data_IF_162797784779
#
_entry.id   IF_162797784779
#
_cell.length_a   1.000
_cell.length_b   1.000
_cell.length_c   1.000
_cell.angle_alpha   90.00
_cell.angle_beta   90.00
_cell.angle_gamma   90.00
#
_symmetry.space_group_name_H-M   'P 1'
#
loop_
_entity.id
_entity.type
_entity.pdbx_description
1 polymer ?
#
# COMPACT_ATOMS: atom_id res chain seq x y z
N UNK A 1 35.31 -23.54 21.20
CA UNK A 1 35.75 -23.90 19.75
C UNK A 1 34.19 -23.36 20.29
N UNK A 2 34.35 -21.33 20.09
CA UNK A 2 33.33 -20.81 19.66
C UNK A 2 33.14 -21.19 18.29
N UNK A 3 31.90 -21.15 17.47
CA UNK A 3 31.44 -21.05 16.32
C UNK A 3 31.22 -19.69 16.21
N UNK A 4 32.16 -18.73 15.29
CA UNK A 4 31.51 -17.48 15.21
C UNK A 4 29.65 -17.30 14.62
N UNK A 5 29.24 -16.55 14.86
CA UNK A 5 27.97 -16.28 14.40
C UNK A 5 27.59 -16.13 12.88
N UNK A 6 27.09 -16.66 12.49
CA UNK A 6 26.49 -16.72 11.07
C UNK A 6 26.39 -14.69 10.25
N UNK A 7 27.03 -14.66 9.40
CA UNK A 7 26.81 -13.29 9.03
C UNK A 7 25.69 -13.21 7.73
N UNK A 8 24.93 -12.21 8.19
CA UNK A 8 23.94 -11.33 7.58
C UNK A 8 23.78 -10.50 6.87
N UNK A 9 22.96 -10.66 5.50
CA UNK A 9 23.35 -9.06 4.77
C UNK A 9 21.93 -8.75 4.43
N UNK A 10 21.59 -7.57 4.90
CA UNK A 10 20.38 -7.14 4.39
C UNK A 10 20.33 -6.59 3.01
N UNK A 11 19.60 -6.09 1.90
CA UNK A 11 19.67 -5.49 0.62
C UNK A 11 18.60 -4.53 0.43
N UNK A 12 18.38 -3.46 0.76
CA UNK A 12 16.91 -2.84 -0.05
C UNK A 12 17.48 -1.79 -1.07
N UNK A 13 16.55 -1.19 -1.64
CA UNK A 13 16.66 -0.22 -2.88
C UNK A 13 16.21 1.11 -2.24
N UNK A 14 16.53 2.27 -2.73
CA UNK A 14 16.82 3.75 -1.72
C UNK A 14 16.06 4.10 -3.45
N UNK A 15 15.12 5.20 -2.84
CA UNK A 15 14.41 6.02 -3.62
C UNK A 15 15.41 6.77 -5.07
N UNK A 16 16.45 6.57 -5.20
CA UNK A 16 17.29 6.95 -6.41
C UNK A 16 17.66 5.97 -7.75
N UNK A 17 17.10 4.59 -7.19
CA UNK A 17 16.33 3.40 -7.88
C UNK A 17 18.44 2.84 -7.60
N UNK A 18 19.28 3.59 -6.15
CA UNK A 18 20.43 2.67 -5.90
C UNK A 18 20.40 1.36 -4.58
N UNK A 19 20.95 0.46 -4.91
CA UNK A 19 21.31 -0.70 -3.81
C UNK A 19 21.26 0.19 -2.15
N UNK A 20 21.17 -0.10 -0.87
CA UNK A 20 21.84 -0.09 -0.15
C UNK A 20 21.75 -1.29 1.04
N UNK A 21 23.25 -1.51 1.14
CA UNK A 21 23.47 -2.96 1.73
C UNK A 21 23.44 -2.38 3.53
N UNK A 22 23.46 -3.46 4.41
CA UNK A 22 23.68 -3.14 5.62
C UNK A 22 24.11 -5.11 5.69
N UNK A 23 25.01 -4.85 6.99
CA UNK A 23 26.19 -6.40 7.22
C UNK A 23 25.90 -6.38 8.67
N UNK A 24 25.65 -7.73 9.11
CA UNK A 24 26.31 -7.89 10.67
C UNK A 24 26.63 -8.99 10.93
N UNK A 25 27.96 -9.18 11.11
CA UNK A 25 28.88 -10.53 11.70
C UNK A 25 29.33 -10.46 12.89
N UNK A 26 29.11 -9.55 13.56
CA UNK A 26 29.57 -9.54 15.36
C UNK A 26 28.29 -10.34 15.69
N UNK A 27 27.23 -10.32 14.98
CA UNK A 27 25.93 -10.95 15.83
C UNK A 27 25.14 -10.99 15.36
N UNK A 28 23.66 -11.45 14.92
CA UNK A 28 22.68 -11.59 14.71
C UNK A 28 21.47 -10.45 15.02
N UNK A 29 20.71 -9.62 13.99
CA UNK A 29 20.00 -8.27 14.01
C UNK A 29 18.96 -8.36 14.80
N UNK A 30 19.10 -7.40 15.81
CA UNK A 30 17.86 -7.52 16.65
C UNK A 30 16.94 -6.46 16.71
N UNK A 31 15.81 -6.34 16.91
CA UNK A 31 14.58 -5.57 16.21
C UNK A 31 14.94 -4.66 17.46
N UNK A 32 14.77 -5.24 18.84
CA UNK A 32 14.71 -4.24 19.95
C UNK A 32 15.47 -4.53 21.10
N UNK A 33 16.48 -3.99 21.49
CA UNK A 33 16.64 -2.53 20.79
C UNK A 33 17.26 -3.10 19.44
N UNK A 34 17.06 -2.02 18.26
CA UNK A 34 17.48 -2.34 17.01
C UNK A 34 19.07 -2.38 17.03
N UNK A 35 19.52 -3.46 16.96
CA UNK A 35 21.12 -3.57 16.73
C UNK A 35 21.59 -2.66 15.12
N UNK A 36 22.60 -1.59 15.17
CA UNK A 36 23.07 -1.28 14.68
C UNK A 36 24.11 -2.34 13.63
N UNK A 37 23.91 -2.08 12.36
CA UNK A 37 24.71 -2.77 11.06
C UNK A 37 26.11 -3.18 11.76
N UNK A 38 27.16 -3.47 11.66
CA UNK A 38 28.24 -3.78 11.46
C UNK A 38 29.33 -2.77 10.52
N UNK A 39 28.70 -3.10 9.08
CA UNK A 39 28.92 -1.74 8.29
C UNK A 39 27.98 -1.74 7.20
N UNK A 40 27.84 -0.73 6.35
CA UNK A 40 26.63 -0.20 5.64
C UNK A 40 27.71 0.39 4.80
N UNK A 41 26.33 0.43 3.39
CA UNK A 41 27.09 1.50 2.35
C UNK A 41 25.70 1.77 1.36
N UNK A 42 25.83 2.76 0.72
CA UNK A 42 24.74 3.04 -0.59
C UNK A 42 25.32 3.06 -1.48
N UNK A 43 24.72 2.72 -2.45
CA UNK A 43 25.13 3.76 -4.31
C UNK A 43 25.23 2.65 -4.93
N UNK A 44 25.34 1.20 -4.74
CA UNK A 44 25.29 -0.30 -5.79
C UNK A 44 24.39 0.05 -6.98
N UNK A 45 25.20 -0.67 -7.65
CA UNK A 45 23.75 -0.03 -8.94
C UNK A 45 23.29 -1.71 -9.20
N UNK A 46 23.79 -2.80 -8.64
CA UNK A 46 22.99 -3.47 -8.65
C UNK A 46 23.08 -4.77 -7.38
N UNK A 47 22.54 -5.43 -7.26
CA UNK A 47 22.46 -6.77 -6.39
C UNK A 47 23.74 -7.11 -5.65
N UNK A 48 24.36 -8.01 -6.87
CA UNK A 48 25.74 -8.73 -7.25
C UNK A 48 26.63 -7.17 -6.50
N UNK A 49 26.53 -6.02 -7.11
CA UNK A 49 27.69 -5.14 -6.47
C UNK A 49 27.43 -4.88 -4.85
N UNK A 50 26.42 -5.09 -4.35
CA UNK A 50 26.13 -4.32 -3.20
C UNK A 50 26.66 -5.65 -2.07
N UNK A 51 26.01 -6.97 -2.42
CA UNK A 51 26.57 -8.35 -1.94
C UNK A 51 27.86 -8.07 -1.95
N UNK A 52 28.62 -8.12 -3.41
CA UNK A 52 30.46 -8.38 -3.11
C UNK A 52 30.53 -7.15 -2.32
N UNK A 53 30.38 -6.14 -2.30
CA UNK A 53 30.48 -4.63 -1.14
C UNK A 53 30.56 -5.46 0.07
N UNK A 54 29.12 -5.71 0.55
CA UNK A 54 29.31 -6.45 2.03
C UNK A 54 30.30 -7.56 2.34
N UNK A 55 30.13 -8.54 1.71
CA UNK A 55 31.26 -9.48 1.80
C UNK A 55 32.70 -9.03 1.59
N UNK A 56 33.13 -7.91 1.06
CA UNK A 56 34.73 -7.31 1.24
C UNK A 56 34.78 -6.29 2.24
N UNK A 57 34.13 -5.97 3.56
CA UNK A 57 33.41 -5.32 4.35
C UNK A 57 33.57 -6.49 5.24
N UNK A 58 32.55 -7.82 5.23
CA UNK A 58 33.26 -8.39 6.24
C UNK A 58 34.06 -9.56 6.45
N UNK A 59 34.80 -9.66 5.36
CA UNK A 59 36.27 -10.70 4.81
C UNK A 59 35.57 -12.15 4.81
N UNK A 60 34.62 -12.18 4.35
CA UNK A 60 33.53 -13.48 4.68
C UNK A 60 32.51 -13.20 3.81
N UNK A 61 32.12 -14.53 3.10
CA UNK A 61 30.47 -14.75 2.91
C UNK A 61 29.41 -14.72 4.01
N UNK A 62 28.17 -13.59 3.60
CA UNK A 62 26.92 -13.20 4.51
C UNK A 62 26.17 -13.94 3.68
N UNK A 63 25.12 -14.58 4.63
CA UNK A 63 23.80 -14.89 4.21
C UNK A 63 22.71 -13.96 4.24
N UNK A 64 21.66 -13.91 3.51
CA UNK A 64 21.00 -13.22 2.85
C UNK A 64 20.14 -13.08 3.78
N UNK A 65 19.49 -11.86 4.45
CA UNK A 65 18.30 -11.42 5.04
C UNK A 65 17.14 -10.84 4.44
N UNK A 66 15.83 -10.73 4.94
CA UNK A 66 14.68 -10.16 4.46
C UNK A 66 15.26 -8.09 4.52
N UNK A 67 15.16 -7.72 3.12
CA UNK A 67 15.37 -6.70 3.17
C UNK A 67 14.60 -5.27 4.09
N UNK A 68 14.36 -5.68 4.87
CA UNK A 68 13.73 -5.17 6.33
C UNK A 68 14.63 -4.47 6.94
N UNK A 69 15.64 -5.49 6.95
CA UNK A 69 16.19 -4.57 8.14
C UNK A 69 17.58 -3.64 7.66
N UNK A 70 17.57 -3.40 6.27
CA UNK A 70 18.38 -2.34 5.30
C UNK A 70 17.41 -1.59 5.55
N UNK A 71 15.96 -1.55 5.24
CA UNK A 71 15.19 -0.28 5.13
C UNK A 71 14.87 0.46 6.60
N UNK A 72 15.09 -0.86 7.70
CA UNK A 72 15.10 -0.49 8.80
C UNK A 72 16.15 0.56 9.12
N UNK A 73 17.00 -0.11 8.90
CA UNK A 73 18.66 1.25 8.73
C UNK A 73 18.31 2.24 8.28
N UNK A 74 18.02 2.51 7.21
CA UNK A 74 17.76 3.82 6.10
C UNK A 74 16.46 4.98 7.32
N UNK A 75 15.21 4.28 8.08
CA UNK A 75 14.51 4.66 8.94
C UNK A 75 14.80 5.33 9.69
N UNK A 76 15.95 4.64 10.67
CA UNK A 76 16.31 4.81 12.14
C UNK A 76 17.21 6.20 11.65
N UNK A 77 18.25 6.22 10.34
CA UNK A 77 19.10 7.24 10.11
C UNK A 77 18.13 8.56 9.60
N UNK A 78 16.63 8.24 9.69
CA UNK A 78 16.15 9.41 8.86
C UNK A 78 15.23 9.74 10.40
N UNK A 79 15.93 9.38 11.62
CA UNK A 79 15.01 9.58 13.19
C UNK A 79 14.04 9.27 12.81
N UNK A 80 12.95 8.20 11.74
CA UNK A 80 12.09 7.21 11.75
C UNK A 80 11.82 6.08 12.83
N UNK A 81 10.56 5.85 13.00
CA UNK A 81 11.00 4.28 13.84
C UNK A 81 11.65 3.02 13.00
N UNK A 82 12.17 1.98 13.72
CA UNK A 82 13.06 1.37 12.37
C UNK A 82 11.95 0.29 11.53
N UNK A 83 10.98 -0.02 12.85
CA UNK A 83 10.00 -0.84 11.79
C UNK A 83 8.95 -0.10 11.62
N UNK A 84 8.01 0.12 10.46
CA UNK A 84 6.89 1.04 10.57
C UNK A 84 5.63 -0.07 11.62
N UNK A 85 5.57 0.72 12.33
CA UNK A 85 4.12 0.02 13.42
C UNK A 85 3.06 -0.46 12.20
N UNK A 86 2.89 -1.44 11.54
CA UNK A 86 1.34 -1.67 10.80
C UNK A 86 0.43 -0.91 11.90
N UNK A 87 0.44 0.47 11.20
CA UNK A 87 -1.38 0.78 11.48
C UNK A 87 -2.27 -0.40 11.39
N UNK A 88 -2.93 -0.68 12.65
CA UNK A 88 -3.93 -1.46 12.44
C UNK A 88 -4.55 -1.43 11.19
N UNK A 89 -4.60 -2.06 9.79
CA UNK A 89 -5.40 -2.01 8.68
C UNK A 89 -6.98 -1.86 9.03
N UNK A 90 -7.52 -0.45 8.77
CA UNK A 90 -8.63 -0.47 9.43
C UNK A 90 -9.25 -1.69 8.69
N UNK A 91 -10.06 -2.24 9.19
CA UNK A 91 -10.54 -3.95 8.79
C UNK A 91 -11.28 -3.23 7.18
N UNK A 92 -10.13 -4.29 6.31
CA UNK A 92 -10.94 -4.25 4.84
C UNK A 92 -12.06 -5.34 5.28
N UNK A 93 -13.46 -4.67 4.89
CA UNK A 93 -14.49 -5.46 4.79
C UNK A 93 -14.32 -7.05 4.59
N UNK A 94 -14.39 -8.18 5.47
CA UNK A 94 -14.11 -9.21 5.54
C UNK A 94 -14.65 -9.90 3.67
N UNK A 95 -14.17 -10.01 2.73
CA UNK A 95 -14.51 -10.48 1.93
C UNK A 95 -15.56 -11.65 2.25
N UNK A 96 -16.49 -11.56 2.06
CA UNK A 96 -17.42 -12.86 2.65
C UNK A 96 -17.36 -14.24 2.22
N UNK A 97 -17.05 -15.62 2.39
CA UNK A 97 -16.57 -16.61 1.92
C UNK A 97 -17.12 -17.03 0.35
N UNK A 98 -16.02 -17.62 -0.44
CA UNK A 98 -16.62 -18.14 -1.80
C UNK A 98 -17.32 -19.26 -1.93
N UNK A 99 -18.60 -19.04 -1.99
CA UNK A 99 -19.77 -19.92 -1.64
C UNK A 99 -21.34 -19.58 -2.16
N UNK A 100 -21.11 -17.76 -2.29
CA UNK A 100 -22.97 -17.73 -2.59
C UNK A 100 -22.52 -16.84 -3.98
N UNK A 101 -23.24 -17.72 -5.36
CA UNK A 101 -23.86 -17.68 -6.26
C UNK A 101 -23.75 -15.87 -6.73
N UNK A 102 -23.58 -15.50 -7.86
CA UNK A 102 -23.59 -14.29 -8.72
C UNK A 102 -24.93 -13.93 -8.73
N UNK A 103 -25.69 -13.35 -8.11
CA UNK A 103 -26.18 -12.40 -8.12
C UNK A 103 -26.14 -11.04 -7.89
N UNK A 104 -25.45 -10.38 -8.79
CA UNK A 104 -24.76 -8.76 -8.75
C UNK A 104 -25.35 -8.04 -7.59
N UNK A 105 -24.60 -8.11 -6.61
CA UNK A 105 -24.82 -7.57 -5.20
C UNK A 105 -24.70 -5.90 -5.21
N UNK A 106 -26.28 -5.11 -5.81
CA UNK A 106 -26.01 -4.16 -5.76
C UNK A 106 -25.41 -3.82 -4.49
N UNK A 107 -24.50 -2.44 -4.48
CA UNK A 107 -23.72 -2.25 -3.39
C UNK A 107 -25.22 -1.89 -2.00
N UNK A 108 -24.97 -2.25 -1.22
CA UNK A 108 -25.63 -1.63 -0.01
C UNK A 108 -26.11 0.02 0.39
N UNK A 109 -26.58 0.64 0.23
CA UNK A 109 -26.93 2.20 0.12
C UNK A 109 -26.24 2.45 1.28
N UNK A 110 -25.33 3.39 1.56
CA UNK A 110 -24.48 3.84 2.25
C UNK A 110 -25.43 4.95 3.13
N UNK A 111 -25.50 4.91 4.93
CA UNK A 111 -26.22 5.43 5.80
C UNK A 111 -26.10 7.12 5.72
N UNK A 112 -26.84 7.78 5.30
CA UNK A 112 -26.79 9.06 5.39
C UNK A 112 -27.94 9.60 3.76
N UNK A 113 -28.19 8.44 3.19
CA UNK A 113 -28.81 8.80 1.90
C UNK A 113 -30.12 8.41 1.94
N UNK A 114 -31.40 9.58 1.48
CA UNK A 114 -32.68 9.28 1.33
C UNK A 114 -33.09 7.95 0.41
N UNK A 115 -33.98 7.50 1.28
CA UNK A 115 -34.57 6.62 -0.22
C UNK A 115 -34.73 7.29 -1.38
N UNK A 116 -35.30 8.42 -1.56
CA UNK A 116 -35.73 8.98 -2.52
C UNK A 116 -35.09 9.72 -3.11
N UNK A 117 -33.60 9.62 -3.12
CA UNK A 117 -32.66 10.14 -3.95
C UNK A 117 -31.72 9.50 -5.04
N UNK A 118 -32.12 9.63 -5.90
CA UNK A 118 -32.07 9.48 -7.17
C UNK A 118 -30.22 9.09 -7.49
N UNK A 119 -29.09 8.10 -8.20
CA UNK A 119 -28.08 8.25 -8.09
C UNK A 119 -27.64 9.53 -8.77
N UNK A 120 -28.33 9.51 -9.96
CA UNK A 120 -27.38 10.59 -10.81
C UNK A 120 -27.97 11.90 -10.34
N UNK A 121 -28.79 12.35 -9.66
CA UNK A 121 -28.91 13.66 -8.46
C UNK A 121 -27.52 13.95 -7.50
N UNK A 122 -27.57 12.65 -6.95
CA UNK A 122 -25.77 12.39 -6.32
C UNK A 122 -24.62 13.05 -6.42
N UNK A 123 -24.86 12.29 -8.12
CA UNK A 123 -23.10 12.97 -8.87
C UNK A 123 -23.64 14.60 -9.82
N UNK A 124 -24.48 14.60 -9.21
CA UNK A 124 -24.91 16.09 -10.04
C UNK A 124 -25.41 16.27 -11.51
N UNK A 125 -25.89 15.01 -12.09
CA UNK A 125 -26.29 14.62 -13.15
C UNK A 125 -27.69 14.31 -13.27
N UNK A 126 -28.17 14.94 -14.82
CA UNK A 126 -29.75 15.01 -14.94
C UNK A 126 -29.87 13.07 -15.20
N UNK A 127 -30.74 12.42 -15.32
CA UNK A 127 -31.27 10.89 -15.07
C UNK A 127 -30.92 10.58 -17.20
N UNK A 128 -30.77 11.66 -18.12
CA UNK A 128 -30.87 11.27 -18.77
C UNK A 128 -28.96 11.32 -19.37
N UNK A 129 -28.03 11.14 -18.33
CA UNK A 129 -27.03 11.30 -18.48
C UNK A 129 -25.96 10.33 -19.20
N UNK A 130 -25.24 10.34 -19.82
CA UNK A 130 -24.63 9.49 -20.53
C UNK A 130 -23.42 8.91 -19.98
N UNK A 131 -23.13 7.66 -20.10
CA UNK A 131 -21.86 7.06 -19.15
C UNK A 131 -20.73 7.34 -19.20
N UNK A 132 -20.03 8.43 -20.22
CA UNK A 132 -19.02 8.98 -19.93
C UNK A 132 -19.24 10.10 -19.24
N UNK A 133 -20.51 10.97 -18.99
CA UNK A 133 -20.45 11.81 -18.31
C UNK A 133 -20.42 11.69 -16.51
N UNK A 134 -21.02 9.71 -16.18
CA UNK A 134 -21.58 9.77 -15.30
C UNK A 134 -19.92 9.46 -14.55
N UNK A 135 -18.95 8.81 -15.41
CA UNK A 135 -17.41 8.68 -15.27
C UNK A 135 -17.04 10.08 -14.56
N UNK A 136 -16.85 10.83 -15.15
CA UNK A 136 -16.20 12.80 -15.50
C UNK A 136 -16.80 12.86 -14.08
N UNK A 137 -18.06 12.81 -13.80
CA UNK A 137 -18.49 13.47 -12.52
C UNK A 137 -18.21 12.68 -11.02
N UNK A 138 -17.97 11.13 -11.19
CA UNK A 138 -17.46 10.78 -10.66
C UNK A 138 -16.16 10.92 -10.15
N UNK A 139 -15.20 10.84 -11.05
CA UNK A 139 -13.73 11.62 -10.82
C UNK A 139 -13.46 12.92 -10.22
N UNK A 140 -14.66 14.23 -10.66
CA UNK A 140 -14.58 15.18 -10.04
C UNK A 140 -14.63 15.03 -8.94
N UNK A 141 -16.30 14.56 -8.10
CA UNK A 141 -16.39 13.86 -6.72
C UNK A 141 -14.86 13.30 -5.48
N UNK A 142 -14.58 12.54 -6.71
CA UNK A 142 -13.36 11.65 -5.94
C UNK A 142 -12.14 12.29 -5.49
N UNK A 143 -11.89 13.02 -6.52
CA UNK A 143 -10.96 14.27 -6.23
C UNK A 143 -10.96 15.14 -4.78
N UNK A 144 -12.25 15.40 -4.68
CA UNK A 144 -12.34 16.42 -3.74
C UNK A 144 -12.47 15.99 -2.35
N UNK A 145 -13.36 14.15 -2.53
CA UNK A 145 -13.89 13.86 -1.26
C UNK A 145 -12.74 12.60 -0.96
N UNK A 146 -11.56 13.15 -1.61
CA UNK A 146 -10.82 11.70 -1.12
C UNK A 146 -9.65 12.04 0.18
N UNK A 147 -10.10 10.93 0.89
CA UNK A 147 -9.87 11.03 2.23
C UNK A 147 -8.08 11.14 2.45
N UNK A 148 -7.35 10.80 1.41
CA UNK A 148 -5.90 11.02 1.55
C UNK A 148 -5.49 12.92 1.10
N UNK A 149 -6.80 13.71 0.67
CA UNK A 149 -6.15 14.70 0.75
C UNK A 149 -7.18 15.89 1.84
N UNK A 150 -7.53 15.35 2.36
CA UNK A 150 -8.26 16.01 3.79
C UNK A 150 -10.24 15.73 3.73
N UNK A 151 -10.52 14.59 2.39
CA UNK A 151 -11.83 14.59 2.58
C UNK A 151 -12.26 14.05 3.28
N UNK A 152 -13.92 13.98 3.01
CA UNK A 152 -14.88 12.78 4.05
C UNK A 152 -14.89 11.76 3.32
N UNK A 153 -14.55 10.54 3.92
CA UNK A 153 -14.47 9.42 3.67
C UNK A 153 -16.13 8.30 3.85
N UNK A 154 -17.08 9.40 4.27
CA UNK A 154 -18.51 9.23 3.76
C UNK A 154 -18.86 9.96 2.77
N UNK A 155 -18.37 11.13 2.27
CA UNK A 155 -19.00 11.48 0.92
C UNK A 155 -18.59 10.73 0.33
N UNK A 156 -16.81 10.23 0.16
CA UNK A 156 -16.32 9.48 -1.09
C UNK A 156 -17.13 8.03 -1.00
N UNK A 157 -17.58 7.93 -0.07
CA UNK A 157 -19.04 6.11 -0.16
C UNK A 157 -19.92 6.74 -0.72
N UNK A 158 -20.39 7.65 -0.53
CA UNK A 158 -21.55 8.26 -1.34
C UNK A 158 -21.78 8.37 -2.70
N UNK A 159 -20.47 9.18 -3.09
CA UNK A 159 -19.96 9.17 -4.40
C UNK A 159 -20.14 8.20 -4.95
N UNK A 160 -19.63 6.98 -4.84
CA UNK A 160 -18.89 5.79 -5.06
C UNK A 160 -20.25 4.87 -5.37
N UNK A 161 -21.05 4.63 -4.31
CA UNK A 161 -22.49 4.20 -4.62
C UNK A 161 -23.09 4.83 -5.80
N UNK A 162 -23.50 5.84 -5.72
CA UNK A 162 -24.13 6.88 -6.89
C UNK A 162 -24.00 6.55 -7.93
N UNK A 163 -22.28 6.23 -8.01
CA UNK A 163 -21.69 5.84 -9.81
C UNK A 163 -21.74 4.93 -9.87
N UNK A 164 -22.12 3.57 -9.06
CA UNK A 164 -22.02 2.21 -9.55
C UNK A 164 -23.46 2.18 -9.82
N UNK A 165 -24.49 2.70 -9.14
CA UNK A 165 -26.09 2.67 -9.40
C UNK A 165 -26.04 3.30 -10.35
N UNK A 166 -25.86 4.54 -10.48
CA UNK A 166 -26.13 5.49 -12.05
C UNK A 166 -25.45 4.38 -13.38
N UNK A 167 -24.29 3.78 -13.34
CA UNK A 167 -23.99 2.82 -14.66
C UNK A 167 -24.55 1.70 -14.29
N UNK A 168 -25.17 1.16 -13.38
CA UNK A 168 -26.13 0.16 -13.38
C UNK A 168 -27.54 0.06 -13.72
N UNK A 169 -28.71 1.54 -13.67
CA UNK A 169 -29.33 2.01 -14.39
C UNK A 169 -29.29 2.11 -15.61
N UNK A 170 -28.15 2.52 -16.49
CA UNK A 170 -27.84 2.99 -17.84
C UNK A 170 -27.19 2.01 -18.53
N UNK A 171 -27.07 0.90 -18.10
CA UNK A 171 -26.57 -0.43 -18.57
C UNK A 171 -27.86 -0.93 -18.63
N UNK A 172 -28.75 -1.10 -17.85
CA UNK A 172 -30.22 -1.72 -18.23
C UNK A 172 -30.90 -0.50 -19.29
N UNK A 173 -30.66 0.74 -19.16
CA UNK A 173 -31.51 1.11 -20.43
C UNK A 173 -30.76 1.16 -21.60
N UNK A 174 -29.74 0.62 -21.77
CA UNK A 174 -29.00 0.80 -23.35
C UNK A 174 -28.98 -1.14 -23.73
N UNK A 175 -29.72 -2.01 -22.87
CA UNK A 175 -29.53 -3.33 -23.24
C UNK A 175 -31.12 -3.77 -23.24
N UNK A 176 -31.74 -3.38 -23.23
CA UNK A 176 -33.42 -3.32 -23.83
C UNK A 176 -33.64 -3.00 -24.89
#
# INVERSE_FOLDING_TARGET
>A
MTSLPPGHLSITTTKRRRYLWCAWWTGAPTREPFRKPDAFAGGARTLEEARRAAERAAGRPLDDIEPLWAGAWVRLQAGLPPFPSKKPKRPRPEQPPPGQSQQRRRPDRPPGIPSRTSPFTLLGLAPTAPLAEIKRAFRRLALVTHPDQGGDSAAFMRARWAYEEALATRRELSGG
#
